data_IF_833365341372
#
_entry.id   IF_833365341372
#
_cell.length_a   1.000
_cell.length_b   1.000
_cell.length_c   1.000
_cell.angle_alpha   90.00
_cell.angle_beta   90.00
_cell.angle_gamma   90.00
#
_symmetry.space_group_name_H-M   'P 1'
#
loop_
_entity.id
_entity.type
_entity.pdbx_description
1 polymer ?
#
# COMPACT_ATOMS: atom_id res chain seq x y z
N UNK A 1 -42.19 -10.70 11.27
CA UNK A 1 -40.49 -10.68 10.99
C UNK A 1 -39.75 -11.05 9.71
N UNK A 2 -40.02 -10.55 8.75
CA UNK A 2 -39.94 -11.48 7.47
C UNK A 2 -38.32 -11.93 6.98
N UNK A 3 -37.46 -12.63 7.03
CA UNK A 3 -36.33 -13.12 7.12
C UNK A 3 -35.70 -12.75 5.73
N UNK A 4 -35.15 -11.61 5.24
CA UNK A 4 -34.81 -11.22 3.83
C UNK A 4 -33.28 -11.96 3.55
N UNK A 5 -32.95 -13.20 3.54
CA UNK A 5 -32.08 -14.33 3.16
C UNK A 5 -32.04 -14.14 1.75
N UNK A 6 -31.84 -12.53 1.12
CA UNK A 6 -30.92 -12.76 -0.02
C UNK A 6 -30.25 -13.69 -0.24
N UNK A 7 -30.38 -14.58 -1.03
CA UNK A 7 -29.28 -15.89 -1.40
C UNK A 7 -28.51 -15.50 -2.36
N UNK A 8 -27.29 -13.95 -1.56
CA UNK A 8 -26.69 -13.81 -2.77
C UNK A 8 -25.16 -14.69 -1.70
N UNK A 9 -24.96 -15.50 -2.87
CA UNK A 9 -23.07 -16.02 -2.39
C UNK A 9 -22.32 -14.93 -1.97
N UNK A 10 -21.80 -15.47 -0.98
CA UNK A 10 -21.04 -13.98 -0.28
C UNK A 10 -19.96 -14.49 -1.55
N UNK A 11 -19.02 -13.04 -1.60
CA UNK A 11 -17.67 -12.85 -2.72
C UNK A 11 -17.31 -13.97 -1.87
N UNK A 12 -16.80 -14.13 -0.95
CA UNK A 12 -16.00 -14.95 0.36
C UNK A 12 -16.03 -16.47 -0.68
N UNK A 13 -16.78 -16.81 -0.46
CA UNK A 13 -16.99 -18.44 -1.03
C UNK A 13 -17.28 -18.45 -2.79
N UNK A 14 -16.06 -17.43 -3.60
CA UNK A 14 -16.09 -17.97 -4.83
C UNK A 14 -14.53 -17.56 -4.97
N UNK A 15 -14.15 -17.54 -3.41
CA UNK A 15 -12.18 -17.21 -3.10
C UNK A 15 -12.08 -18.70 -2.69
N UNK A 16 -10.57 -19.37 -3.30
CA UNK A 16 -10.00 -20.15 -2.27
C UNK A 16 -9.38 -19.61 -1.08
N UNK A 17 -9.50 -21.35 -0.18
CA UNK A 17 -9.12 -20.99 0.84
C UNK A 17 -7.39 -20.29 1.02
N UNK A 18 -7.18 -20.91 0.24
CA UNK A 18 -5.57 -20.41 0.38
C UNK A 18 -5.24 -19.07 0.10
N UNK A 19 -6.25 -18.14 -1.19
CA UNK A 19 -6.46 -16.88 -1.05
C UNK A 19 -6.92 -16.65 0.19
N UNK A 20 -7.64 -16.35 0.38
CA UNK A 20 -8.69 -15.80 2.02
C UNK A 20 -7.47 -16.11 2.94
N UNK A 21 -6.42 -17.15 3.35
CA UNK A 21 -5.41 -16.99 3.98
C UNK A 21 -3.97 -16.58 3.86
N UNK A 22 -3.56 -16.01 2.34
CA UNK A 22 -2.71 -15.30 1.87
C UNK A 22 -2.90 -13.45 2.58
N UNK A 23 -4.60 -13.00 2.32
CA UNK A 23 -4.59 -12.07 2.37
C UNK A 23 -4.85 -11.62 4.19
N UNK A 24 -5.55 -12.41 4.98
CA UNK A 24 -5.46 -13.24 6.21
C UNK A 24 -4.05 -12.75 6.98
N UNK A 25 -2.65 -13.36 6.14
CA UNK A 25 -1.38 -13.31 6.60
C UNK A 25 -0.75 -12.03 6.11
N UNK A 26 -1.04 -11.61 5.03
CA UNK A 26 -0.69 -9.92 4.83
C UNK A 26 -1.09 -9.11 5.71
N UNK A 27 -2.50 -8.75 5.55
CA UNK A 27 -3.16 -8.22 6.85
C UNK A 27 -2.63 -7.91 8.45
N UNK A 28 -2.28 -9.08 8.89
CA UNK A 28 -1.35 -9.44 9.97
C UNK A 28 0.03 -9.05 9.57
N UNK A 29 0.56 -9.25 9.06
CA UNK A 29 1.99 -8.88 8.63
C UNK A 29 2.13 -7.18 8.98
N UNK A 30 1.09 -6.38 8.27
CA UNK A 30 0.94 -4.75 8.05
C UNK A 30 0.58 -4.57 9.66
N UNK A 31 -0.27 -5.39 10.39
CA UNK A 31 -0.50 -5.04 11.82
C UNK A 31 0.73 -4.75 12.52
N UNK A 32 1.63 -6.31 12.42
CA UNK A 32 2.99 -6.49 13.27
C UNK A 32 3.49 -5.41 13.00
N UNK A 33 4.14 -5.04 11.61
CA UNK A 33 5.16 -3.76 11.41
C UNK A 33 4.89 -2.65 12.17
N UNK A 34 3.32 -2.50 11.78
CA UNK A 34 2.56 -0.77 12.16
C UNK A 34 2.77 -0.84 13.69
N UNK A 35 2.48 -1.75 14.11
CA UNK A 35 2.74 -2.32 16.18
C UNK A 35 4.30 -1.89 15.62
N UNK A 36 5.18 -2.24 15.30
CA UNK A 36 6.62 -1.83 16.07
C UNK A 36 7.16 -0.52 14.85
N UNK A 37 6.51 -0.05 14.47
CA UNK A 37 6.27 1.51 13.69
C UNK A 37 6.39 2.61 15.09
N UNK A 38 5.06 2.24 15.56
CA UNK A 38 4.65 3.46 16.69
C UNK A 38 5.39 2.78 17.88
N UNK A 39 6.01 1.67 18.37
CA UNK A 39 6.95 1.71 19.27
C UNK A 39 8.35 2.32 18.95
N UNK A 40 8.59 2.13 17.64
CA UNK A 40 9.93 2.90 17.32
C UNK A 40 9.47 4.17 17.12
N UNK A 41 8.70 4.63 16.93
CA UNK A 41 8.36 6.36 17.16
C UNK A 41 8.07 6.71 18.46
N UNK A 42 7.45 6.09 19.11
CA UNK A 42 7.60 6.53 20.67
C UNK A 42 9.04 6.43 21.38
N UNK A 43 9.81 5.69 20.67
CA UNK A 43 11.06 6.08 21.20
C UNK A 43 11.93 6.89 20.41
N UNK A 44 11.59 8.28 19.74
CA UNK A 44 12.19 8.70 18.80
C UNK A 44 13.13 8.24 18.13
N UNK A 45 13.42 6.89 17.41
CA UNK A 45 14.09 6.84 16.37
C UNK A 45 13.37 7.11 15.12
N UNK A 46 12.23 7.32 14.70
CA UNK A 46 11.54 7.69 13.50
C UNK A 46 11.57 9.19 13.81
N UNK A 47 11.91 10.09 12.81
CA UNK A 47 11.93 11.10 12.84
C UNK A 47 10.59 11.97 11.81
N UNK A 48 10.13 13.09 12.32
CA UNK A 48 9.11 14.07 11.38
C UNK A 48 7.54 13.01 11.42
N UNK A 49 6.64 13.42 10.96
CA UNK A 49 5.72 12.70 10.60
C UNK A 49 5.42 11.22 10.53
N UNK A 50 4.87 10.51 11.83
CA UNK A 50 4.54 9.25 10.89
C UNK A 50 3.23 8.27 11.41
N UNK A 51 2.60 8.15 10.15
CA UNK A 51 1.12 7.78 9.50
C UNK A 51 1.02 6.39 9.34
N UNK A 52 1.42 5.83 10.94
CA UNK A 52 0.95 4.41 11.23
C UNK A 52 -0.51 3.88 10.15
N UNK A 53 -0.72 2.64 9.53
CA UNK A 53 -1.85 2.08 8.53
C UNK A 53 -2.94 1.60 9.49
N UNK A 54 -2.69 1.04 10.83
CA UNK A 54 -3.19 0.30 11.53
C UNK A 54 -4.73 0.44 11.35
N UNK A 55 -5.46 -0.84 11.36
CA UNK A 55 -7.26 -0.40 11.09
C UNK A 55 -7.70 -0.56 9.97
N UNK A 56 -6.72 -0.48 8.63
CA UNK A 56 -6.92 -0.06 7.43
C UNK A 56 -6.31 -1.57 6.62
N UNK A 57 -5.39 -2.48 6.83
CA UNK A 57 -4.95 -3.47 6.55
C UNK A 57 -5.99 -4.14 5.30
N UNK A 58 -7.28 -4.43 5.45
CA UNK A 58 -8.22 -4.68 4.65
C UNK A 58 -8.28 -3.83 3.66
N UNK A 59 -8.54 -2.30 3.78
CA UNK A 59 -8.57 -1.56 2.54
C UNK A 59 -7.24 -1.41 1.24
N UNK A 60 -4.91 -2.02 1.95
CA UNK A 60 -4.38 -1.81 1.51
C UNK A 60 -4.49 -3.52 0.21
N UNK A 61 -4.98 -4.68 1.32
CA UNK A 61 -4.88 -5.98 1.02
C UNK A 61 -5.58 -6.22 -0.21
N UNK A 62 -6.94 -5.71 0.08
CA UNK A 62 -8.33 -5.89 -1.11
C UNK A 62 -7.53 -4.75 -2.05
N UNK A 63 -7.02 -3.58 -2.36
CA UNK A 63 -7.00 -2.86 -3.37
C UNK A 63 -6.10 -3.14 -4.03
N UNK A 64 -5.05 -3.99 -3.76
CA UNK A 64 -3.75 -4.36 -4.25
C UNK A 64 -4.02 -5.90 -5.05
N UNK A 65 -4.55 -6.55 -4.24
CA UNK A 65 -5.15 -7.89 -4.43
C UNK A 65 -6.83 -7.67 -6.27
N UNK A 66 -6.94 -6.17 -6.30
CA UNK A 66 -7.94 -6.28 -7.38
C UNK A 66 -7.62 -5.67 -8.20
N UNK A 67 -6.33 -5.51 -8.62
CA UNK A 67 -5.03 -4.59 -9.60
C UNK A 67 -3.88 -5.62 -10.22
N UNK A 68 -3.89 -5.14 -11.10
CA UNK A 68 -2.70 -6.25 -11.91
C UNK A 68 -1.14 -5.83 -11.37
N UNK A 69 -0.27 -6.62 -11.16
CA UNK A 69 1.14 -6.23 -10.65
C UNK A 69 1.69 -5.04 -11.39
N UNK A 70 1.38 -4.56 -12.77
CA UNK A 70 2.04 -3.82 -13.81
C UNK A 70 1.50 -2.69 -13.51
N UNK A 71 0.37 -2.86 -12.81
CA UNK A 71 -0.83 -1.15 -12.64
C UNK A 71 -0.07 -0.22 -11.67
N UNK A 72 0.28 0.59 -12.14
CA UNK A 72 1.02 1.79 -11.14
C UNK A 72 0.21 2.31 -10.42
N UNK A 73 0.38 2.45 -9.43
CA UNK A 73 -0.10 2.73 -7.58
C UNK A 73 0.62 3.99 -7.56
N UNK A 74 -0.82 4.67 -7.07
CA UNK A 74 -0.08 6.44 -6.64
C UNK A 74 -1.14 6.27 -5.09
N UNK A 75 -0.64 6.47 -4.05
CA UNK A 75 -1.47 6.57 -2.56
C UNK A 75 -1.26 7.80 -2.19
N UNK A 76 -2.08 8.04 -0.71
CA UNK A 76 -1.51 9.18 0.13
C UNK A 76 -0.27 9.58 0.48
N UNK A 77 -0.48 10.10 2.29
CA UNK A 77 0.91 9.77 3.39
C UNK A 77 0.47 8.82 3.86
N UNK A 78 -0.51 7.86 4.02
CA UNK A 78 -0.59 6.48 5.13
C UNK A 78 -0.54 5.38 3.75
N UNK A 79 0.81 5.60 3.78
CA UNK A 79 0.99 4.47 2.30
C UNK A 79 1.63 3.16 2.49
N UNK A 80 2.37 2.62 4.00
CA UNK A 80 3.03 1.60 4.67
C UNK A 80 1.80 0.75 4.23
N UNK A 81 0.93 0.49 4.35
CA UNK A 81 -0.12 -0.36 3.87
C UNK A 81 -0.29 -1.24 2.69
N UNK A 82 0.04 -0.14 1.93
CA UNK A 82 0.01 -0.23 0.56
C UNK A 82 1.59 -1.02 -0.40
N UNK A 83 2.20 -0.03 0.12
CA UNK A 83 3.74 -0.29 0.05
C UNK A 83 4.17 -2.27 0.57
N UNK A 84 3.80 -2.54 1.91
CA UNK A 84 4.02 -3.96 1.99
C UNK A 84 3.19 -4.86 1.27
N UNK A 85 1.84 -4.38 0.83
CA UNK A 85 0.73 -4.84 0.28
C UNK A 85 1.44 -5.42 -1.44
N UNK A 86 1.97 -4.38 -1.72
CA UNK A 86 2.80 -3.97 -3.25
C UNK A 86 3.64 -5.18 -3.58
N UNK A 87 4.71 -5.54 -2.32
CA UNK A 87 5.77 -6.23 -2.11
C UNK A 87 7.04 -5.56 -1.83
N UNK A 88 6.77 -4.08 -1.10
CA UNK A 88 8.05 -3.56 -0.58
C UNK A 88 8.28 -4.46 0.87
N UNK A 89 9.58 -4.81 0.90
CA UNK A 89 10.45 -5.59 1.88
C UNK A 89 9.72 -4.09 3.27
N UNK A 90 9.39 -4.97 4.40
CA UNK A 90 9.63 -4.42 5.88
C UNK A 90 10.99 -3.80 6.03
N UNK A 91 11.78 -4.06 6.06
CA UNK A 91 13.29 -3.71 6.27
C UNK A 91 13.43 -2.61 5.38
N UNK A 92 12.83 -2.38 4.17
CA UNK A 92 13.14 -1.22 3.35
C UNK A 92 12.47 -0.11 3.58
N UNK A 93 10.95 -0.45 4.17
CA UNK A 93 9.90 0.52 4.71
C UNK A 93 10.54 1.17 6.08
N UNK A 94 10.78 0.29 6.67
CA UNK A 94 11.82 0.30 8.37
C UNK A 94 12.68 1.72 7.94
N UNK A 95 13.77 0.56 6.93
CA UNK A 95 15.16 1.69 6.91
C UNK A 95 14.60 2.83 6.82
N UNK A 96 13.43 3.15 5.98
CA UNK A 96 13.28 4.75 4.76
C UNK A 96 12.92 5.46 6.20
N UNK A 97 12.24 4.93 7.37
CA UNK A 97 11.46 5.92 8.45
C UNK A 97 12.81 5.99 9.11
N UNK A 98 13.68 5.10 9.58
CA UNK A 98 15.05 5.60 10.14
C UNK A 98 16.27 6.72 9.42
N UNK A 99 15.78 6.83 8.60
CA UNK A 99 16.61 7.80 7.84
C UNK A 99 18.13 7.20 7.44
N UNK A 100 17.51 5.85 6.61
CA UNK A 100 18.78 4.92 6.42
C UNK A 100 18.68 5.06 4.86
N UNK A 101 20.20 4.73 4.45
CA UNK A 101 20.45 5.15 2.91
C UNK A 101 19.74 3.84 2.34
N UNK A 102 20.03 2.52 2.98
CA UNK A 102 19.06 1.49 2.70
C UNK A 102 17.52 1.53 2.41
N UNK A 103 16.52 1.99 2.59
CA UNK A 103 15.58 2.11 2.76
C UNK A 103 15.26 3.22 0.92
N UNK A 104 13.65 2.82 0.88
CA UNK A 104 13.47 2.87 -0.45
C UNK A 104 13.62 4.17 -1.28
N UNK A 105 13.40 5.23 -0.52
CA UNK A 105 13.75 6.46 -0.88
C UNK A 105 15.27 6.68 -0.60
N UNK A 106 16.10 6.33 0.21
CA UNK A 106 17.80 6.87 0.14
C UNK A 106 17.18 7.05 1.71
N UNK A 107 16.03 6.81 2.67
CA UNK A 107 15.77 7.44 4.15
C UNK A 107 15.54 9.34 4.02
N UNK A 108 14.72 9.69 2.55
CA UNK A 108 14.53 11.06 2.48
C UNK A 108 13.12 11.47 2.77
N UNK A 109 12.52 10.24 2.18
CA UNK A 109 11.25 10.21 2.26
C UNK A 109 10.22 9.89 3.50
N UNK A 110 11.05 9.59 4.42
CA UNK A 110 10.34 8.68 6.00
C UNK A 110 8.83 8.43 5.59
N UNK A 111 8.35 8.33 6.53
CA UNK A 111 6.54 7.75 6.47
C UNK A 111 5.93 8.15 6.02
N UNK A 112 5.91 9.11 5.14
CA UNK A 112 5.03 9.80 4.04
C UNK A 112 5.14 9.54 2.96
N UNK A 113 6.33 8.79 2.36
CA UNK A 113 7.20 8.97 0.74
C UNK A 113 7.66 7.50 0.62
N UNK A 114 6.85 6.65 1.03
CA UNK A 114 7.61 5.41 0.22
C UNK A 114 7.19 5.16 -1.47
N UNK A 115 8.17 5.01 -2.03
CA UNK A 115 8.33 4.41 -3.54
C UNK A 115 8.76 3.29 -3.87
N UNK A 116 8.37 2.54 -4.42
CA UNK A 116 9.18 0.97 -4.78
C UNK A 116 8.83 0.90 -6.60
N UNK A 117 9.61 1.62 -7.45
CA UNK A 117 9.37 1.64 -8.88
C UNK A 117 9.25 0.07 -9.24
N UNK A 118 10.07 -0.81 -8.94
CA UNK A 118 10.15 -2.03 -9.41
C UNK A 118 8.98 -2.59 -8.96
N UNK A 119 7.98 -2.29 -8.17
CA UNK A 119 6.93 -2.94 -8.00
C UNK A 119 5.52 -2.03 -8.06
N UNK A 120 5.95 -1.08 -9.54
CA UNK A 120 5.26 0.04 -9.76
C UNK A 120 4.06 0.86 -8.57
N UNK A 121 5.17 1.13 -7.52
CA UNK A 121 4.31 1.85 -6.67
C UNK A 121 5.24 3.34 -6.90
N UNK A 122 4.45 3.85 -7.04
CA UNK A 122 5.00 5.77 -7.53
C UNK A 122 4.64 6.68 -6.42
N UNK A 123 5.02 5.99 -5.30
CA UNK A 123 5.07 6.75 -4.12
C UNK A 123 3.64 7.50 -3.07
N UNK A 124 3.72 7.62 -1.52
CA UNK A 124 2.98 8.10 -1.30
C UNK A 124 3.52 9.47 -1.28
N UNK A 125 2.10 10.28 -0.96
CA UNK A 125 2.12 11.75 -1.19
C UNK A 125 1.28 12.34 -0.12
N UNK A 126 2.77 13.47 0.54
CA UNK A 126 1.58 14.09 2.13
C UNK A 126 1.07 15.24 1.73
N UNK A 127 0.82 15.92 0.25
CA UNK A 127 -0.35 16.53 0.36
C UNK A 127 -1.44 15.90 0.02
N UNK A 128 -2.50 16.28 0.70
CA UNK A 128 -3.68 15.80 0.35
C UNK A 128 -4.20 15.96 -0.68
N UNK A 129 -5.30 14.82 -1.73
CA UNK A 129 -4.72 15.17 -2.84
C UNK A 129 -4.28 15.13 -4.01
N UNK A 130 -3.03 15.20 -3.74
CA UNK A 130 -2.03 14.77 -5.02
C UNK A 130 -1.98 14.45 -5.67
N UNK A 131 -2.52 12.76 -5.68
CA UNK A 131 -2.41 11.67 -6.29
C UNK A 131 -3.55 12.00 -7.31
N UNK A 132 -4.52 13.18 -6.92
CA UNK A 132 -5.05 12.92 -8.08
C UNK A 132 -5.28 13.31 -9.22
N UNK A 133 -4.41 14.61 -9.50
CA UNK A 133 -3.52 14.92 -11.21
C UNK A 133 -2.55 14.09 -11.40
N UNK A 134 -1.74 13.35 -10.97
CA UNK A 134 -0.69 12.15 -10.40
C UNK A 134 -1.10 11.11 -11.03
N UNK A 135 -2.15 10.34 -10.61
CA UNK A 135 -3.00 9.16 -11.80
C UNK A 135 -2.87 9.32 -13.07
N UNK A 136 -3.81 10.24 -13.36
CA UNK A 136 -3.90 10.98 -14.65
C UNK A 136 -2.46 10.81 -15.68
N UNK A 137 -1.44 11.56 -14.96
CA UNK A 137 -0.38 11.89 -15.83
C UNK A 137 0.35 10.26 -16.11
N UNK A 138 0.23 9.71 -14.94
CA UNK A 138 0.55 8.01 -15.17
C UNK A 138 0.10 7.32 -16.03
N UNK A 139 -1.70 7.37 -16.33
CA UNK A 139 -2.25 6.74 -17.25
C UNK A 139 -1.95 7.17 -18.37
N UNK A 140 -1.71 8.60 -18.46
CA UNK A 140 -1.93 8.73 -19.97
C UNK A 140 -0.84 8.33 -21.07
N UNK A 141 0.80 8.52 -20.73
CA UNK A 141 1.57 7.42 -21.10
C UNK A 141 0.99 6.14 -21.74
N UNK A 142 0.80 5.08 -20.64
CA UNK A 142 0.10 3.77 -20.80
C UNK A 142 -0.76 3.68 -22.24
N UNK A 143 -2.07 4.80 -22.03
CA UNK A 143 -2.91 5.20 -23.17
C UNK A 143 -2.22 5.32 -24.59
N UNK A 144 -1.70 6.38 -24.59
CA UNK A 144 -0.76 6.77 -25.31
C UNK A 144 0.22 5.82 -26.27
N UNK A 145 0.84 4.57 -25.74
CA UNK A 145 1.58 3.75 -26.24
C UNK A 145 0.48 3.27 -26.97
N UNK A 146 -0.49 2.56 -26.23
CA UNK A 146 -0.93 1.75 -26.74
C UNK A 146 -2.02 1.56 -27.89
N UNK A 147 -2.23 3.50 -27.94
CA UNK A 147 -3.25 4.04 -29.38
C UNK A 147 -1.93 4.41 -30.35
N UNK A 148 -1.09 4.71 -30.35
CA UNK A 148 -0.69 5.75 -30.71
C UNK A 148 0.79 4.50 -31.72
N UNK A 149 0.87 3.60 -31.25
CA UNK A 149 2.79 2.91 -31.13
C UNK A 149 2.00 1.33 -31.15
N UNK A 150 1.05 1.02 -30.64
CA UNK A 150 0.47 -0.11 -31.07
C UNK A 150 -0.44 -0.61 -32.32
#
# INVERSE_FOLDING_TARGET
MTDVSTGRERLTDQLSNDTLQGWRYEMQRIREFETRTAQAYQQAKIGGFCHVYSGQEACAVGTIAAVNHDDPIVTAYRDHGHALARGMTPEACMAEMFGKVTGCAKGKGGSMHMFDKPNHLFGGHGIVGAQSPLGPGLAFPARYEREVMG
#
